data_IF_438383806965
#
_entry.id   IF_438383806965
#
_cell.length_a   1.000
_cell.length_b   1.000
_cell.length_c   1.000
_cell.angle_alpha   90.00
_cell.angle_beta   90.00
_cell.angle_gamma   90.00
#
_symmetry.space_group_name_H-M   'P 1'
#
loop_
_entity.id
_entity.type
_entity.pdbx_description
1 polymer ?
#
# COMPACT_ATOMS: atom_id res chain seq x y z
N UNK A 1 -7.60 13.87 -6.86
CA UNK A 1 -5.87 13.48 -7.30
C UNK A 1 -5.30 11.76 -7.43
N UNK A 2 -5.40 11.02 -6.26
CA UNK A 2 -5.02 9.92 -6.31
C UNK A 2 -4.84 9.16 -7.39
N UNK A 3 -5.84 8.99 -8.26
CA UNK A 3 -6.35 8.15 -9.39
C UNK A 3 -5.40 8.44 -10.58
N UNK A 4 -4.52 9.45 -11.22
CA UNK A 4 -3.70 9.61 -11.96
C UNK A 4 -2.34 9.19 -11.65
N UNK A 5 -1.78 9.02 -10.60
CA UNK A 5 -0.89 8.92 -10.45
C UNK A 5 -0.68 7.13 -10.24
N UNK A 6 -1.20 6.12 -9.86
CA UNK A 6 -1.20 4.66 -9.70
C UNK A 6 -0.93 4.14 -11.63
N UNK A 7 -1.62 5.18 -12.29
CA UNK A 7 -1.01 4.52 -13.34
C UNK A 7 0.30 4.71 -14.27
N UNK A 8 0.96 5.64 -13.53
CA UNK A 8 2.24 5.92 -14.31
C UNK A 8 3.49 5.03 -13.33
N UNK A 9 2.73 4.77 -11.83
CA UNK A 9 3.77 4.02 -10.99
C UNK A 9 3.38 2.57 -11.79
N UNK A 10 2.28 1.81 -12.11
CA UNK A 10 2.52 0.84 -13.35
C UNK A 10 3.26 0.96 -14.03
N UNK A 11 3.18 1.95 -14.84
CA UNK A 11 3.94 1.99 -16.30
C UNK A 11 5.82 2.17 -16.08
N UNK A 12 6.12 2.82 -14.55
CA UNK A 12 7.54 3.07 -14.16
C UNK A 12 7.77 1.48 -14.14
N UNK A 13 7.24 0.50 -13.28
CA UNK A 13 7.60 -0.79 -13.04
C UNK A 13 7.88 -1.28 -14.19
N UNK A 14 6.69 -1.42 -15.07
CA UNK A 14 6.94 -2.30 -15.84
C UNK A 14 7.99 -1.99 -17.45
N UNK A 15 8.22 -0.64 -17.37
CA UNK A 15 9.65 -0.28 -18.12
C UNK A 15 11.08 -1.46 -17.45
N UNK A 16 11.78 -1.45 -18.47
CA UNK A 16 13.31 -2.29 -18.27
C UNK A 16 14.25 -1.08 -17.71
N UNK A 17 14.07 -0.69 -16.42
CA UNK A 17 14.83 0.02 -15.51
C UNK A 17 16.23 -0.36 -15.22
N UNK A 18 16.89 0.64 -15.15
CA UNK A 18 18.47 0.45 -14.13
C UNK A 18 18.79 0.21 -12.79
N UNK A 19 17.31 0.19 -12.48
CA UNK A 19 17.13 0.04 -10.73
C UNK A 19 16.37 -1.08 -10.46
N UNK A 20 16.83 -1.79 -9.25
CA UNK A 20 16.49 -2.83 -9.31
C UNK A 20 15.27 -2.95 -8.55
N UNK A 21 14.60 -4.21 -9.29
CA UNK A 21 12.67 -4.90 -9.09
C UNK A 21 12.64 -4.54 -7.46
N UNK A 22 13.76 -5.17 -6.59
CA UNK A 22 13.47 -4.88 -4.86
C UNK A 22 13.40 -3.45 -4.62
N UNK A 23 14.05 -2.56 -5.41
CA UNK A 23 13.69 -1.31 -5.11
C UNK A 23 12.29 -0.51 -5.41
N UNK A 24 11.73 -1.08 -6.96
CA UNK A 24 10.59 -0.77 -6.89
C UNK A 24 9.24 -1.02 -6.71
N UNK A 25 9.34 -2.60 -5.78
CA UNK A 25 9.35 -3.22 -5.22
C UNK A 25 8.58 -2.24 -3.82
N UNK A 26 9.35 -2.21 -3.30
CA UNK A 26 9.39 -1.21 -1.95
C UNK A 26 8.39 0.57 -2.18
N UNK A 27 8.95 1.00 -3.80
CA UNK A 27 8.42 2.45 -3.76
C UNK A 27 6.92 1.87 -4.13
N UNK A 28 6.14 0.88 -4.81
CA UNK A 28 4.99 0.66 -4.99
C UNK A 28 4.29 -0.05 -3.92
N UNK A 29 4.79 -0.64 -2.86
CA UNK A 29 4.06 -1.11 -2.08
C UNK A 29 3.62 0.46 -0.66
N UNK A 30 4.74 1.19 -0.74
CA UNK A 30 4.80 2.41 -0.20
C UNK A 30 3.58 3.80 -0.77
N UNK A 31 3.18 3.24 -2.07
CA UNK A 31 2.05 3.73 -2.84
C UNK A 31 0.92 2.82 -2.57
N UNK A 32 0.76 1.77 -1.92
CA UNK A 32 -0.43 0.53 -1.82
C UNK A 32 -0.29 0.85 -0.41
N UNK A 33 0.09 1.16 0.74
CA UNK A 33 -0.10 1.53 1.65
C UNK A 33 -0.71 2.78 1.86
N UNK A 34 -0.27 4.03 1.76
CA UNK A 34 -1.25 5.47 1.71
C UNK A 34 -2.20 5.17 0.55
N UNK A 35 -2.43 4.50 -0.03
CA UNK A 35 -3.58 4.01 -1.03
C UNK A 35 -4.97 3.29 0.18
N UNK A 36 -4.46 2.46 0.88
CA UNK A 36 -5.45 1.66 1.62
C UNK A 36 -4.94 2.60 2.94
N UNK A 37 -4.55 3.43 3.75
CA UNK A 37 -4.66 3.96 4.77
C UNK A 37 -4.96 5.24 4.67
N UNK A 38 -5.00 5.91 3.46
CA UNK A 38 -5.86 6.96 3.19
C UNK A 38 -6.45 8.04 2.54
N UNK A 39 -7.22 6.77 1.91
CA UNK A 39 -8.09 6.40 0.95
C UNK A 39 -9.70 7.23 1.70
N UNK A 40 -10.73 7.44 0.74
CA UNK A 40 -11.67 8.62 0.73
C UNK A 40 -12.04 9.35 1.51
N UNK A 41 -11.03 10.28 1.90
CA UNK A 41 -10.87 11.36 2.88
C UNK A 41 -10.65 11.00 4.61
N UNK A 42 -10.68 10.14 4.55
CA UNK A 42 -10.49 9.21 5.77
C UNK A 42 -8.79 8.54 6.31
N UNK A 43 -8.21 9.72 7.69
CA UNK A 43 -7.09 9.66 7.45
C UNK A 43 -7.19 8.24 9.02
N UNK A 44 -6.86 6.92 8.47
CA UNK A 44 -6.69 5.60 8.97
C UNK A 44 -5.64 5.32 9.99
N UNK A 45 -4.59 6.48 9.32
CA UNK A 45 -3.38 6.20 9.93
C UNK A 45 -3.63 7.05 11.43
N UNK A 46 -3.84 8.19 11.36
CA UNK A 46 -4.19 8.89 12.55
C UNK A 46 -5.76 8.32 13.42
N UNK A 47 -6.60 7.71 13.01
CA UNK A 47 -7.82 7.78 13.68
C UNK A 47 -7.95 5.31 13.29
N UNK A 48 -7.38 4.74 13.84
CA UNK A 48 -6.93 2.96 13.23
C UNK A 48 -8.11 2.38 13.22
N UNK A 49 -9.11 2.64 14.10
CA UNK A 49 -9.97 1.44 14.81
C UNK A 49 -10.93 0.79 13.99
N UNK A 50 -11.28 1.37 12.28
CA UNK A 50 -12.31 1.06 11.21
C UNK A 50 -11.20 0.20 10.54
N UNK A 51 -10.24 0.09 9.95
CA UNK A 51 -9.40 -0.20 8.86
C UNK A 51 -7.92 -0.97 9.29
N UNK A 52 -7.11 0.06 10.03
CA UNK A 52 -5.80 -0.09 10.16
C UNK A 52 -5.85 -1.33 11.36
N UNK A 53 -6.25 -1.06 12.56
CA UNK A 53 -6.67 -1.73 13.15
C UNK A 53 -7.22 -3.29 13.15
N UNK A 54 -7.86 -3.44 12.44
CA UNK A 54 -9.01 -5.10 12.32
C UNK A 54 -7.00 -5.62 11.13
N UNK A 55 -6.54 -5.17 10.29
CA UNK A 55 -5.68 -5.61 9.76
C UNK A 55 -4.41 -5.57 10.19
N UNK A 56 -3.91 -5.32 10.80
CA UNK A 56 -3.22 -5.52 12.48
C UNK A 56 -3.30 -6.91 13.07
N UNK A 57 -4.61 -6.70 13.10
CA UNK A 57 -5.12 -8.27 14.10
C UNK A 57 -4.81 -9.45 12.94
N UNK A 58 -5.38 -9.06 11.61
CA UNK A 58 -4.97 -10.27 10.74
C UNK A 58 -3.92 -10.74 10.40
N UNK A 59 -2.84 -9.67 10.03
CA UNK A 59 -1.93 -10.51 9.84
C UNK A 59 -0.81 -10.26 10.63
N UNK A 60 -0.48 -9.85 11.78
CA UNK A 60 0.47 -10.09 13.37
C UNK A 60 0.51 -10.65 14.21
N UNK A 61 -1.52 -10.27 14.43
CA UNK A 61 -1.97 -11.15 15.82
C UNK A 61 -2.69 -12.60 15.60
N UNK A 62 -3.95 -12.67 14.82
CA UNK A 62 -4.46 -13.80 14.35
C UNK A 62 -3.20 -14.93 13.40
N UNK A 63 -3.40 -16.09 13.91
CA UNK A 63 -2.87 -17.35 13.08
C UNK A 63 -3.44 -17.50 11.47
N UNK A 64 -3.28 -17.87 10.67
CA UNK A 64 -3.92 -18.81 9.65
C UNK A 64 -4.48 -19.95 10.21
N UNK A 65 -5.70 -20.60 10.18
CA UNK A 65 -5.46 -22.11 10.88
C UNK A 65 -5.39 -22.60 9.45
N UNK A 66 -4.72 -23.92 9.68
CA UNK A 66 -3.62 -24.84 8.77
C UNK A 66 -4.87 -26.06 8.69
#
# INVERSE_FOLDING_TARGET
>A
MAHIELKDVNKGILRTTPVSTKILTHILNLARIIDVTCKHNQDEYTHPEKLLKPHIIALLVDSIEI
#
